data_IF_834949067327
#
_entry.id   IF_834949067327
#
_cell.length_a   1.000
_cell.length_b   1.000
_cell.length_c   1.000
_cell.angle_alpha   90.00
_cell.angle_beta   90.00
_cell.angle_gamma   90.00
#
_symmetry.space_group_name_H-M   'P 1'
#
loop_
_entity.id
_entity.type
_entity.pdbx_description
1 polymer ?
#
# COMPACT_ATOMS: atom_id res chain seq x y z
N UNK A 1 -47.31 0.21 41.27
CA UNK A 1 -46.78 0.09 39.92
C UNK A 1 -45.37 0.75 39.89
N UNK A 2 -44.52 -0.32 40.08
CA UNK A 2 -42.68 -0.57 40.17
C UNK A 2 -42.31 -0.20 38.68
N UNK A 3 -41.64 1.73 38.78
CA UNK A 3 -40.71 1.59 37.67
C UNK A 3 -39.29 1.11 37.81
N UNK A 4 -39.56 0.28 37.14
CA UNK A 4 -37.73 -0.50 36.64
C UNK A 4 -36.57 0.55 36.20
N UNK A 5 -35.56 0.93 36.63
CA UNK A 5 -34.82 1.67 36.52
C UNK A 5 -33.87 0.84 34.75
N UNK A 6 -34.25 0.94 34.01
CA UNK A 6 -33.11 0.66 32.56
C UNK A 6 -31.91 1.01 32.45
N UNK A 7 -31.32 0.80 33.58
CA UNK A 7 -29.74 0.83 33.86
C UNK A 7 -29.74 -0.59 32.55
N UNK A 8 -29.70 0.12 30.82
CA UNK A 8 -28.64 -1.25 30.28
C UNK A 8 -27.63 -0.49 29.60
N UNK A 9 -26.48 0.00 30.87
CA UNK A 9 -25.30 0.73 30.52
C UNK A 9 -24.56 -0.98 29.79
N UNK A 10 -24.86 -0.70 28.58
CA UNK A 10 -23.92 -2.52 27.58
C UNK A 10 -22.49 -2.11 28.15
N UNK A 11 -21.86 -2.31 29.56
CA UNK A 11 -20.71 -2.70 29.26
C UNK A 11 -20.55 -4.11 28.65
N UNK A 12 -19.38 -4.12 28.01
CA UNK A 12 -18.41 -5.49 27.68
C UNK A 12 -19.36 -5.79 26.33
N UNK A 13 -19.04 -5.07 24.89
CA UNK A 13 -18.27 -6.09 24.22
C UNK A 13 -17.24 -5.98 23.21
N UNK A 14 -16.55 -6.75 24.05
CA UNK A 14 -15.05 -7.85 23.60
C UNK A 14 -14.21 -7.23 22.86
N UNK A 15 -13.34 -6.67 23.70
CA UNK A 15 -12.42 -5.76 22.95
C UNK A 15 -11.14 -7.02 22.77
N UNK A 16 -11.54 -7.88 21.84
CA UNK A 16 -10.45 -8.89 21.05
C UNK A 16 -9.93 -7.83 20.01
N UNK A 17 -8.93 -7.17 20.00
CA UNK A 17 -8.12 -5.80 19.51
C UNK A 17 -7.45 -7.03 19.19
N UNK A 18 -7.54 -8.32 18.76
CA UNK A 18 -6.37 -9.09 18.06
C UNK A 18 -5.68 -8.24 16.65
N UNK A 19 -4.34 -7.85 17.39
CA UNK A 19 -3.29 -6.76 16.67
C UNK A 19 -3.25 -8.13 15.12
N UNK A 20 -4.14 -7.57 14.11
CA UNK A 20 -3.86 -8.44 13.00
C UNK A 20 -2.75 -8.25 12.18
N UNK A 21 -1.52 -9.08 12.30
CA UNK A 21 -0.33 -9.14 11.80
C UNK A 21 -0.78 -9.40 10.37
N UNK A 22 -0.87 -8.35 9.56
CA UNK A 22 -0.58 -8.46 8.01
C UNK A 22 0.52 -8.79 7.42
N UNK A 23 1.12 -10.04 6.82
CA UNK A 23 1.76 -9.98 6.05
C UNK A 23 2.59 -9.11 5.27
N UNK A 24 3.81 -8.35 5.13
CA UNK A 24 4.53 -7.60 4.61
C UNK A 24 5.00 -8.08 3.33
N UNK A 25 4.50 -7.06 2.13
CA UNK A 25 4.75 -7.19 0.66
C UNK A 25 5.42 -6.21 0.19
N UNK A 26 6.26 -6.25 -0.93
CA UNK A 26 6.88 -4.97 -1.30
C UNK A 26 7.01 -4.74 -2.87
N UNK A 27 6.97 -3.40 -2.79
CA UNK A 27 6.48 -2.46 -4.20
C UNK A 27 7.69 -3.21 -4.91
N UNK A 28 7.32 -3.47 -6.71
CA UNK A 28 7.94 -3.82 -7.16
C UNK A 28 8.71 -2.65 -8.37
N UNK A 29 8.04 -1.91 -8.58
CA UNK A 29 8.41 -0.32 -9.16
C UNK A 29 8.39 0.75 -8.86
N UNK A 30 8.92 1.67 -8.80
CA UNK A 30 8.39 2.79 -8.51
C UNK A 30 7.71 3.85 -8.67
N UNK A 31 6.59 4.62 -7.59
CA UNK A 31 5.75 4.83 -8.40
C UNK A 31 4.16 4.31 -8.46
N UNK A 32 4.45 3.30 -7.99
CA UNK A 32 3.07 1.97 -7.83
C UNK A 32 2.00 2.73 -7.23
N UNK A 33 0.89 3.13 -8.10
CA UNK A 33 -0.01 3.66 -7.59
C UNK A 33 -1.13 2.58 -6.54
N UNK A 34 -1.59 3.50 -5.73
CA UNK A 34 -1.97 3.40 -4.65
C UNK A 34 -3.65 3.86 -4.72
N UNK A 35 -4.80 2.76 -4.73
CA UNK A 35 -6.07 3.43 -5.22
C UNK A 35 -7.00 3.57 -4.15
N UNK A 36 -8.06 4.31 -3.72
CA UNK A 36 -8.98 4.44 -3.20
C UNK A 36 -10.30 3.21 -3.93
N UNK A 37 -10.29 2.78 -4.66
CA UNK A 37 -11.33 1.51 -5.52
C UNK A 37 -10.50 0.67 -6.31
N UNK A 38 -10.75 -0.07 -6.61
CA UNK A 38 -10.56 -0.94 -7.59
C UNK A 38 -10.92 -1.12 -9.05
N UNK A 39 -10.43 0.02 -9.67
CA UNK A 39 -10.81 0.35 -10.98
C UNK A 39 -10.03 1.12 -11.55
N UNK A 40 -9.68 0.68 -12.92
CA UNK A 40 -8.12 2.02 -13.52
C UNK A 40 -8.64 3.15 -13.53
N UNK A 41 -9.85 3.82 -13.44
CA UNK A 41 -9.94 5.16 -12.99
C UNK A 41 -10.35 5.80 -11.79
N UNK A 42 -10.14 4.44 -11.09
CA UNK A 42 -10.18 5.60 -9.67
C UNK A 42 -9.22 6.60 -9.03
N UNK A 43 -9.88 7.01 -8.20
CA UNK A 43 -8.69 8.19 -7.80
C UNK A 43 -7.49 7.45 -7.09
N UNK A 44 -6.23 7.96 -7.11
CA UNK A 44 -4.81 7.67 -6.75
C UNK A 44 -4.91 8.24 -5.20
N UNK A 45 -4.65 7.63 -4.31
CA UNK A 45 -4.59 7.85 -3.29
C UNK A 45 -2.94 8.51 -3.15
N UNK A 46 -2.01 7.59 -3.36
CA UNK A 46 -0.67 7.45 -2.84
C UNK A 46 -0.06 7.02 -4.41
N UNK A 47 1.17 8.09 -4.16
CA UNK A 47 2.39 7.07 -5.26
C UNK A 47 2.91 6.31 -4.10
N UNK A 48 4.00 4.83 -4.30
CA UNK A 48 4.50 4.13 -3.43
C UNK A 48 6.21 3.87 -4.00
N UNK A 49 6.46 4.14 -3.36
CA UNK A 49 8.19 3.78 -2.93
C UNK A 49 8.96 2.40 -3.03
N UNK A 50 9.81 2.23 -3.19
CA UNK A 50 10.56 1.15 -2.97
C UNK A 50 10.65 0.63 -1.66
N UNK A 51 10.66 1.64 -0.99
CA UNK A 51 11.27 1.41 0.70
C UNK A 51 9.75 1.38 1.81
N UNK A 52 8.51 1.40 0.48
CA UNK A 52 7.29 1.94 1.68
C UNK A 52 7.05 0.34 2.24
N UNK A 53 6.74 0.24 3.48
CA UNK A 53 6.45 -1.17 3.81
C UNK A 53 4.66 -1.15 3.65
N UNK A 54 4.55 -2.11 2.34
CA UNK A 54 3.30 -2.82 2.39
C UNK A 54 2.52 -3.39 3.29
N UNK A 55 1.53 -3.83 3.66
CA UNK A 55 0.68 -4.57 4.92
C UNK A 55 -0.41 -5.16 3.70
N UNK A 56 -0.38 -6.44 3.63
CA UNK A 56 -1.32 -7.06 2.91
C UNK A 56 -1.92 -7.70 3.58
N UNK A 57 -3.49 -7.14 3.60
CA UNK A 57 -4.80 -7.26 4.37
C UNK A 57 -5.42 -8.56 3.82
N UNK A 58 -5.73 -8.62 2.40
CA UNK A 58 -6.05 -9.68 1.57
C UNK A 58 -6.06 -9.52 0.10
N UNK A 59 -6.57 -10.66 -0.69
CA UNK A 59 -6.50 -10.78 -2.13
C UNK A 59 -8.18 -10.22 -2.28
N UNK A 60 -8.37 -9.07 -2.99
CA UNK A 60 -9.60 -8.70 -3.68
C UNK A 60 -10.07 -9.64 -4.49
N UNK A 61 -9.39 -9.53 -5.92
CA UNK A 61 -9.76 -10.34 -7.01
C UNK A 61 -8.58 -11.07 -7.85
N UNK A 62 -8.05 -11.42 -9.30
CA UNK A 62 -7.05 -11.84 -9.57
C UNK A 62 -5.94 -10.51 -9.91
N UNK A 63 -6.53 -9.25 -10.00
CA UNK A 63 -5.99 -7.64 -10.68
C UNK A 63 -5.70 -7.31 -8.89
N UNK A 64 -6.63 -7.31 -8.26
CA UNK A 64 -6.54 -6.39 -6.98
C UNK A 64 -6.05 -6.64 -5.65
N UNK A 65 -5.44 -6.46 -5.06
CA UNK A 65 -5.43 -6.73 -3.45
C UNK A 65 -5.53 -5.70 -2.58
N UNK A 66 -6.03 -5.18 -1.40
CA UNK A 66 -6.25 -4.54 -0.36
C UNK A 66 -5.02 -4.77 -0.06
N UNK A 67 -4.69 -3.52 0.36
CA UNK A 67 -3.32 -3.56 1.60
C UNK A 67 -3.74 -2.14 2.28
N UNK A 68 -2.70 -1.81 3.22
CA UNK A 68 -2.52 -1.05 4.38
C UNK A 68 -0.93 -0.36 4.27
N UNK A 69 -0.62 1.04 3.87
CA UNK A 69 0.75 2.05 3.96
C UNK A 69 0.19 2.73 5.08
N UNK A 70 1.09 2.68 5.65
CA UNK A 70 1.18 3.77 6.86
C UNK A 70 -0.06 4.37 7.64
N UNK A 71 -0.81 3.19 7.79
CA UNK A 71 -2.40 2.81 8.63
C UNK A 71 -3.61 3.07 7.53
N UNK A 72 -3.13 3.67 6.65
CA UNK A 72 -4.41 3.79 5.45
C UNK A 72 -4.66 2.60 4.54
N UNK A 73 -5.83 2.24 4.70
CA UNK A 73 -6.26 1.16 3.61
C UNK A 73 -6.44 1.44 1.96
N UNK A 74 -6.01 0.66 1.33
CA UNK A 74 -6.21 0.90 0.05
C UNK A 74 -6.47 -0.19 -1.16
N UNK A 75 -6.14 0.22 -2.38
CA UNK A 75 -5.96 -0.68 -3.57
C UNK A 75 -4.59 -0.90 -4.27
N UNK A 76 -4.27 -2.43 -4.49
CA UNK A 76 -3.03 -2.01 -5.69
C UNK A 76 -2.95 -3.45 -6.54
N UNK A 77 -2.62 -2.51 -7.50
CA UNK A 77 -3.13 -3.93 -8.53
C UNK A 77 -1.78 -4.69 -8.19
N UNK A 78 -2.04 -6.37 -8.40
CA UNK A 78 -1.15 -7.52 -7.93
C UNK A 78 0.29 -7.10 -8.70
N UNK A 79 0.49 -6.97 -10.01
CA UNK A 79 1.93 -7.18 -10.44
C UNK A 79 2.66 -5.71 -10.07
N UNK A 80 2.54 -4.46 -9.38
CA UNK A 80 2.88 -3.86 -8.77
C UNK A 80 3.55 -4.34 -7.47
N UNK A 81 3.51 -5.19 -6.85
CA UNK A 81 3.89 -5.67 -5.73
C UNK A 81 4.33 -7.15 -5.45
N UNK A 82 5.17 -7.56 -4.72
CA UNK A 82 5.93 -8.74 -4.57
C UNK A 82 5.69 -9.25 -2.95
N UNK A 83 6.09 -10.43 -2.66
CA UNK A 83 6.55 -10.82 -1.54
C UNK A 83 7.62 -11.12 -1.36
N UNK A 84 8.90 -11.14 -2.54
CA UNK A 84 10.08 -10.91 -2.04
C UNK A 84 10.33 -9.60 -2.52
N UNK A 85 11.15 -9.46 -1.35
CA UNK A 85 11.89 -7.94 -1.56
C UNK A 85 13.05 -7.94 -2.85
N UNK A 86 12.87 -6.83 -3.68
CA UNK A 86 13.95 -6.56 -4.70
C UNK A 86 15.21 -6.37 -4.14
N UNK A 87 16.28 -7.18 -4.47
CA UNK A 87 17.56 -6.74 -4.52
C UNK A 87 17.88 -5.95 -5.47
N UNK A 88 17.19 -4.64 -5.76
CA UNK A 88 17.54 -3.78 -6.55
C UNK A 88 18.96 -3.02 -6.36
N UNK A 89 20.23 -3.80 -7.03
CA UNK A 89 21.08 -3.22 -6.75
C UNK A 89 20.92 -2.01 -6.87
N UNK A 90 21.52 -0.50 -6.47
CA UNK A 90 21.62 0.72 -6.76
C UNK A 90 22.36 0.80 -8.47
N UNK A 91 21.82 0.87 -9.30
CA UNK A 91 22.19 1.10 -10.47
C UNK A 91 22.27 3.01 -10.34
N UNK A 92 23.22 3.23 -10.32
CA UNK A 92 23.68 5.03 -9.96
C UNK A 92 22.71 5.49 -11.72
N UNK A 93 21.93 6.48 -11.15
CA UNK A 93 21.29 7.50 -12.55
C UNK A 93 22.12 8.26 -13.27
N UNK A 94 23.50 7.03 -14.24
CA UNK A 94 24.51 7.73 -15.19
C UNK A 94 23.73 9.16 -15.15
N UNK A 95 23.95 10.24 -14.79
CA UNK A 95 24.46 11.78 -15.22
C UNK A 95 25.13 11.44 -16.61
N UNK A 96 25.00 11.05 -17.74
CA UNK A 96 25.61 11.09 -18.81
C UNK A 96 26.18 13.17 -18.85
N UNK A 97 26.90 13.74 -18.75
CA UNK A 97 27.59 15.20 -18.78
C UNK A 97 26.94 15.19 -20.64
N UNK A 98 26.49 16.22 -21.05
CA UNK A 98 26.15 16.38 -22.39
C UNK A 98 27.73 16.81 -22.92
N UNK A 99 27.65 16.01 -23.81
CA UNK A 99 28.89 16.18 -23.98
C UNK A 99 29.36 17.20 -25.33
N UNK A 100 29.66 18.49 -25.68
CA UNK A 100 29.79 19.14 -25.96
C UNK A 100 30.08 18.79 -27.81
N UNK A 101 29.61 19.46 -29.10
CA UNK A 101 29.02 19.23 -29.71
C UNK A 101 30.71 20.05 -30.18
N UNK A 102 31.49 19.04 -31.17
CA UNK A 102 32.80 19.23 -31.77
C UNK A 102 32.53 18.89 -33.29
N UNK A 103 32.23 20.55 -34.22
CA UNK A 103 31.96 20.46 -35.67
C UNK A 103 33.67 20.58 -36.22
N UNK A 104 34.08 19.63 -36.65
CA UNK A 104 35.27 19.77 -37.77
C UNK A 104 35.22 19.10 -38.93
N UNK A 105 35.28 19.91 -40.21
CA UNK A 105 35.64 20.25 -41.56
C UNK A 105 35.94 19.21 -42.32
#
# INVERSE_FOLDING_TARGET
MKKLLITALIIIQTGWVLAQTYPTIYVRHQNAKLYQQPACRAEVISLLQLTDQVQLVRKFNERWLIVKVNGQPGYVERWNVTKKQSRQKNKPSSNLPLIVVEQKN
#
